data_IF_855496031054
#
_entry.id   IF_855496031054
#
_cell.length_a   1.000
_cell.length_b   1.000
_cell.length_c   1.000
_cell.angle_alpha   90.00
_cell.angle_beta   90.00
_cell.angle_gamma   90.00
#
_symmetry.space_group_name_H-M   'P 1'
#
loop_
_entity.id
_entity.type
_entity.pdbx_description
1 polymer ?
#
# COMPACT_ATOMS: atom_id res chain seq x y z
N UNK A 1 8.96 33.70 33.79
CA UNK A 1 7.89 33.03 32.72
C UNK A 1 8.96 31.64 32.46
N UNK A 2 8.01 30.41 32.93
CA UNK A 2 8.29 28.67 33.46
C UNK A 2 8.79 28.30 31.89
N UNK A 3 10.07 27.98 31.69
CA UNK A 3 10.74 27.64 30.83
C UNK A 3 10.01 26.36 30.03
N UNK A 4 9.38 25.55 31.13
CA UNK A 4 9.35 24.10 30.66
C UNK A 4 7.67 24.75 30.25
N UNK A 5 7.04 26.01 29.95
CA UNK A 5 5.76 26.09 29.51
C UNK A 5 5.90 26.58 27.81
N UNK A 6 7.60 26.84 27.13
CA UNK A 6 7.88 26.99 26.07
C UNK A 6 7.40 25.95 25.49
N UNK A 7 7.65 24.81 25.92
CA UNK A 7 7.37 23.07 25.33
C UNK A 7 6.03 23.41 24.45
N UNK A 8 4.46 24.20 24.88
CA UNK A 8 3.66 23.78 24.57
C UNK A 8 3.56 24.69 23.30
N UNK A 9 4.59 25.91 23.37
CA UNK A 9 4.82 26.55 21.91
C UNK A 9 5.63 25.91 20.95
N UNK A 10 6.54 25.54 20.75
CA UNK A 10 7.35 24.84 20.37
C UNK A 10 6.40 24.10 19.10
N UNK A 11 5.50 23.15 19.13
CA UNK A 11 5.17 22.39 18.32
C UNK A 11 4.43 23.34 17.50
N UNK A 12 3.62 24.88 17.67
CA UNK A 12 3.35 25.62 16.82
C UNK A 12 3.95 26.05 15.99
N UNK A 13 5.02 27.10 16.70
CA UNK A 13 5.88 28.00 16.07
C UNK A 13 7.14 27.69 15.56
N UNK A 14 7.84 25.99 16.08
CA UNK A 14 8.97 26.07 15.57
C UNK A 14 8.91 24.75 14.98
N UNK A 15 7.94 23.94 15.20
CA UNK A 15 8.05 22.40 14.11
C UNK A 15 6.41 22.21 13.94
N UNK A 16 5.48 23.46 13.09
CA UNK A 16 4.67 22.90 12.92
C UNK A 16 4.14 21.99 11.80
N UNK A 17 3.41 21.24 11.75
CA UNK A 17 2.83 20.33 10.53
C UNK A 17 3.38 20.72 9.37
N UNK A 18 3.64 19.24 8.65
CA UNK A 18 3.37 19.96 7.09
C UNK A 18 2.53 20.51 6.56
N UNK A 19 2.64 21.02 5.53
CA UNK A 19 1.03 21.43 4.82
C UNK A 19 0.28 20.10 4.34
N UNK A 20 -0.77 20.29 4.64
CA UNK A 20 -2.04 19.19 4.18
C UNK A 20 -2.41 19.14 2.81
N UNK A 21 -2.22 18.26 2.38
CA UNK A 21 -2.74 18.19 1.10
C UNK A 21 -3.49 19.28 0.14
N UNK A 22 -4.56 19.59 1.28
CA UNK A 22 -5.31 20.36 0.62
C UNK A 22 -5.10 21.97 0.99
N UNK A 23 -4.08 22.28 1.57
CA UNK A 23 -3.59 23.58 1.73
C UNK A 23 -3.71 24.50 0.28
N UNK A 24 -3.13 23.45 -0.70
CA UNK A 24 -3.11 24.06 -1.99
C UNK A 24 -4.48 24.29 -2.82
N UNK A 25 -5.94 24.01 -1.82
CA UNK A 25 -6.78 24.13 -2.90
C UNK A 25 -7.21 25.88 -2.54
N UNK A 26 -8.34 26.07 -3.32
CA UNK A 26 -9.05 27.29 -3.09
C UNK A 26 -9.87 27.06 -1.47
N UNK A 27 -10.16 28.50 -0.99
CA UNK A 27 -10.53 28.40 -0.01
C UNK A 27 -11.65 27.91 0.37
N UNK A 28 -12.39 27.53 -0.46
CA UNK A 28 -14.33 27.25 -0.44
C UNK A 28 -13.64 25.63 -0.14
N UNK A 29 -13.24 25.27 -1.00
CA UNK A 29 -12.53 23.53 -1.31
C UNK A 29 -12.03 23.00 0.18
N UNK A 30 -11.49 24.23 1.02
CA UNK A 30 -10.37 23.69 2.15
C UNK A 30 -11.88 24.14 3.14
N UNK A 31 -12.28 25.04 3.53
CA UNK A 31 -13.66 25.03 4.48
C UNK A 31 -14.85 24.35 4.78
N UNK A 32 -15.02 23.19 3.35
CA UNK A 32 -16.07 22.23 3.53
C UNK A 32 -15.46 21.39 3.18
N UNK A 33 -14.15 21.04 3.34
CA UNK A 33 -13.10 19.83 3.78
C UNK A 33 -13.44 19.75 5.57
N UNK A 34 -13.03 20.56 5.92
CA UNK A 34 -12.82 20.93 7.28
C UNK A 34 -14.17 20.81 8.24
N UNK A 35 -15.14 21.65 7.65
CA UNK A 35 -16.38 21.59 8.30
C UNK A 35 -17.03 20.08 7.87
N UNK A 36 -16.49 19.23 6.81
CA UNK A 36 -16.82 17.82 7.45
C UNK A 36 -16.04 17.28 8.18
N UNK A 37 -14.70 17.31 8.29
CA UNK A 37 -14.39 16.90 9.19
C UNK A 37 -14.76 16.93 10.95
N UNK A 38 -15.58 18.23 11.05
CA UNK A 38 -15.97 18.72 12.30
C UNK A 38 -17.47 18.36 12.48
N UNK A 39 -18.23 18.15 11.30
CA UNK A 39 -19.05 17.46 11.57
C UNK A 39 -18.86 15.67 11.69
N UNK A 40 -18.25 15.21 11.74
CA UNK A 40 -17.66 14.19 11.78
C UNK A 40 -17.30 14.15 13.78
N UNK A 41 -16.75 14.68 14.37
CA UNK A 41 -16.13 15.32 15.66
C UNK A 41 -17.50 15.91 16.20
N UNK A 42 -18.73 16.55 15.59
CA UNK A 42 -19.12 17.10 16.38
C UNK A 42 -20.62 16.11 16.36
N UNK A 43 -20.34 14.81 15.91
CA UNK A 43 -21.57 13.91 15.70
C UNK A 43 -21.89 13.07 16.95
N UNK A 44 -20.50 13.30 17.82
CA UNK A 44 -20.28 12.75 19.11
C UNK A 44 -21.05 13.42 20.17
N UNK A 45 -21.65 14.63 20.19
CA UNK A 45 -21.56 16.24 21.35
C UNK A 45 -20.38 17.16 20.92
N UNK A 46 -19.52 17.30 21.43
CA UNK A 46 -18.62 18.54 21.69
C UNK A 46 -17.00 17.24 21.43
N UNK A 47 -16.58 18.75 20.87
CA UNK A 47 -15.06 18.26 20.52
C UNK A 47 -14.01 18.78 21.84
N UNK A 48 -13.49 17.30 22.17
CA UNK A 48 -13.02 17.23 23.46
C UNK A 48 -11.86 17.76 23.70
N UNK A 49 -11.24 17.91 24.90
CA UNK A 49 -9.86 18.40 24.78
C UNK A 49 -8.71 18.09 24.37
N UNK A 50 -8.64 16.85 23.65
CA UNK A 50 -7.71 16.49 23.15
C UNK A 50 -7.95 16.59 21.43
N UNK A 51 -9.18 16.41 21.34
CA UNK A 51 -9.88 16.74 19.38
C UNK A 51 -8.93 18.51 19.19
N UNK A 52 -9.38 19.31 20.18
CA UNK A 52 -9.47 20.87 20.45
C UNK A 52 -7.59 20.70 20.14
N UNK A 53 -6.70 20.58 21.07
CA UNK A 53 -5.44 20.84 21.14
C UNK A 53 -4.74 19.88 19.84
N UNK A 54 -5.26 18.97 19.50
CA UNK A 54 -4.79 18.31 17.94
C UNK A 54 -5.63 19.25 16.64
N UNK A 55 -6.41 19.81 16.46
CA UNK A 55 -7.02 20.76 16.05
C UNK A 55 -6.08 22.36 15.69
N UNK A 56 -6.00 22.60 17.07
CA UNK A 56 -5.05 23.97 17.27
C UNK A 56 -3.50 23.57 16.65
N UNK A 57 -3.35 22.24 16.47
CA UNK A 57 -1.85 22.20 15.69
C UNK A 57 -2.11 21.92 14.17
N UNK A 58 -3.46 21.19 13.57
CA UNK A 58 -3.39 20.91 12.26
C UNK A 58 -3.75 21.83 11.68
N UNK A 59 -5.08 22.76 11.99
CA UNK A 59 -6.04 23.52 11.09
C UNK A 59 -4.95 24.47 10.18
N UNK A 60 -3.68 25.13 11.18
CA UNK A 60 -2.39 25.76 10.20
C UNK A 60 -1.96 24.93 8.97
N UNK A 61 -1.95 23.80 8.97
CA UNK A 61 -1.06 22.96 8.14
C UNK A 61 -2.30 22.96 6.60
N UNK A 62 -3.65 23.69 6.63
CA UNK A 62 -4.07 23.39 5.92
C UNK A 62 -4.52 25.24 5.41
N UNK A 63 -3.75 25.80 6.02
CA UNK A 63 -4.11 27.76 6.38
C UNK A 63 -5.53 27.86 6.28
N UNK A 64 -6.16 27.37 7.36
CA UNK A 64 -7.07 28.02 8.47
C UNK A 64 -6.81 28.10 9.75
N UNK A 65 -6.17 28.67 10.47
CA UNK A 65 -5.45 28.92 11.50
C UNK A 65 -6.99 29.89 11.91
N UNK A 66 -7.46 29.76 13.41
CA UNK A 66 -7.88 30.65 13.47
C UNK A 66 -9.61 30.85 13.63
N UNK A 67 -9.90 30.04 12.08
CA UNK A 67 -11.02 30.17 11.70
C UNK A 67 -12.12 28.87 12.49
N UNK A 68 -11.97 28.11 13.20
CA UNK A 68 -12.88 27.09 13.70
C UNK A 68 -13.69 27.03 14.33
N UNK A 69 -13.93 28.50 14.71
CA UNK A 69 -15.51 29.30 14.68
C UNK A 69 -16.73 28.99 13.88
N UNK A 70 -16.29 29.85 12.45
CA UNK A 70 -16.68 29.92 11.50
C UNK A 70 -16.82 28.32 10.66
N UNK A 71 -15.90 27.59 10.90
CA UNK A 71 -16.11 26.06 10.64
C UNK A 71 -16.52 25.55 10.75
N UNK A 72 -17.15 25.40 12.54
CA UNK A 72 -18.11 24.99 12.75
C UNK A 72 -19.57 25.55 12.66
N UNK A 73 -19.86 26.62 12.65
CA UNK A 73 -21.00 26.80 11.98
C UNK A 73 -21.34 26.05 10.83
N UNK A 74 -19.77 26.31 9.95
CA UNK A 74 -20.46 25.72 8.06
C UNK A 74 -20.65 24.36 8.63
N UNK A 75 -19.84 23.80 9.43
CA UNK A 75 -20.55 22.56 10.03
C UNK A 75 -21.88 21.88 9.76
N UNK A 76 -22.47 23.37 10.53
CA UNK A 76 -23.90 22.97 11.54
C UNK A 76 -24.81 22.71 10.16
N UNK A 77 -24.38 24.04 9.25
CA UNK A 77 -25.58 24.01 7.98
C UNK A 77 -25.11 22.93 7.01
N UNK A 78 -24.21 22.27 7.11
CA UNK A 78 -24.02 21.09 6.15
C UNK A 78 -25.17 19.74 6.68
N UNK A 79 -25.42 19.72 7.69
CA UNK A 79 -26.10 18.51 8.47
C UNK A 79 -27.36 19.23 7.81
N UNK A 80 -27.87 20.15 7.57
CA UNK A 80 -29.50 20.29 7.54
C UNK A 80 -29.54 20.13 5.84
N UNK A 81 -28.88 20.73 4.96
CA UNK A 81 -29.37 21.45 3.38
C UNK A 81 -27.93 21.30 2.58
N UNK A 82 -27.17 21.41 2.50
CA UNK A 82 -25.81 21.64 1.77
C UNK A 82 -24.68 20.72 2.14
N UNK A 83 -24.90 19.50 2.38
CA UNK A 83 -24.17 18.27 2.73
C UNK A 83 -23.83 17.79 1.17
N UNK A 84 -24.95 17.57 0.35
CA UNK A 84 -24.99 17.23 -1.03
C UNK A 84 -23.76 17.90 -1.91
N UNK A 85 -23.87 19.69 -1.65
CA UNK A 85 -22.75 20.06 -2.37
C UNK A 85 -21.47 20.47 -1.73
N UNK A 86 -21.34 20.19 -0.55
CA UNK A 86 -19.68 19.87 0.06
C UNK A 86 -19.19 18.46 -0.57
N UNK A 87 -20.09 17.48 -0.59
CA UNK A 87 -19.76 16.14 -0.95
C UNK A 87 -18.96 16.15 -2.81
N UNK A 88 -20.38 16.99 -3.53
CA UNK A 88 -19.92 17.34 -4.87
C UNK A 88 -18.59 17.78 -5.31
N UNK A 89 -18.36 19.07 -4.20
CA UNK A 89 -16.85 19.73 -4.11
C UNK A 89 -15.70 18.96 -3.92
N UNK A 90 -15.76 18.02 -2.50
CA UNK A 90 -14.25 17.20 -2.79
C UNK A 90 -14.36 16.07 -3.71
N UNK A 91 -15.81 15.34 -4.07
CA UNK A 91 -15.23 14.19 -5.16
C UNK A 91 -15.09 14.51 -6.34
N UNK A 92 -14.12 15.85 -6.29
CA UNK A 92 -13.96 16.35 -7.84
C UNK A 92 -12.37 15.85 -7.56
N UNK A 93 -11.69 15.23 -6.51
CA UNK A 93 -10.33 15.17 -6.03
C UNK A 93 -10.24 14.31 -5.36
N UNK A 94 -9.73 12.79 -5.58
CA UNK A 94 -9.61 11.66 -4.64
C UNK A 94 -8.76 11.78 -3.47
N UNK A 95 -7.91 12.68 -3.77
CA UNK A 95 -7.25 12.87 -2.78
C UNK A 95 -7.79 13.62 -1.30
N UNK A 96 -8.36 14.52 -1.90
CA UNK A 96 -9.28 15.28 -0.80
C UNK A 96 -9.80 14.24 0.52
N UNK A 97 -10.54 13.11 -0.23
CA UNK A 97 -11.44 12.54 -0.15
C UNK A 97 -10.87 10.98 0.94
N UNK A 98 -9.57 10.93 0.31
CA UNK A 98 -8.46 10.29 1.49
C UNK A 98 -8.18 10.54 2.27
N UNK A 99 -7.15 11.76 2.45
CA UNK A 99 -7.03 12.62 3.30
C UNK A 99 -8.60 12.65 4.46
N UNK A 100 -9.74 12.80 3.99
CA UNK A 100 -10.67 13.73 4.85
C UNK A 100 -11.36 12.49 5.84
N UNK A 101 -10.86 10.97 5.19
CA UNK A 101 -11.15 10.05 5.73
C UNK A 101 -10.01 9.21 6.63
N UNK A 102 -9.05 9.80 6.44
CA UNK A 102 -7.55 9.59 7.35
C UNK A 102 -7.81 10.84 8.80
N UNK A 103 -8.03 11.70 8.49
CA UNK A 103 -7.95 12.58 9.45
C UNK A 103 -9.33 12.19 10.01
N UNK A 104 -10.01 12.13 9.99
CA UNK A 104 -11.52 11.74 10.59
C UNK A 104 -11.44 10.31 11.58
N UNK A 105 -10.84 9.64 11.32
CA UNK A 105 -10.30 8.54 12.22
C UNK A 105 -9.55 8.64 12.98
N UNK A 106 -8.29 9.57 12.82
CA UNK A 106 -7.30 9.94 13.73
C UNK A 106 -8.01 11.16 14.88
N UNK A 107 -8.56 11.90 14.61
CA UNK A 107 -9.27 12.76 15.43
C UNK A 107 -10.45 11.96 16.34
N UNK A 108 -11.11 11.38 15.73
CA UNK A 108 -12.23 10.71 16.60
C UNK A 108 -11.68 9.45 17.20
N UNK A 109 -10.60 9.18 17.04
CA UNK A 109 -10.05 8.08 17.50
C UNK A 109 -9.09 8.76 18.98
N UNK A 110 -8.39 9.26 19.03
CA UNK A 110 -7.43 9.98 19.95
C UNK A 110 -7.08 9.82 21.33
N UNK A 111 -8.66 9.81 21.81
CA UNK A 111 -8.85 10.05 23.18
C UNK A 111 -9.98 9.06 23.34
N UNK A 112 -10.57 8.24 22.64
CA UNK A 112 -11.70 7.12 22.50
C UNK A 112 -11.37 5.94 21.44
N UNK A 113 -12.46 4.95 21.34
CA UNK A 113 -12.62 4.10 20.83
C UNK A 113 -13.29 4.77 19.49
N UNK A 114 -13.43 4.37 18.25
CA UNK A 114 -14.57 4.98 17.52
C UNK A 114 -15.41 4.02 17.84
N UNK A 115 -16.69 5.28 18.21
CA UNK A 115 -18.16 4.67 18.20
C UNK A 115 -18.94 4.23 17.23
N UNK A 116 -20.39 3.56 16.98
CA UNK A 116 -20.34 2.49 15.73
C UNK A 116 -21.30 4.17 14.88
N UNK A 117 -21.60 5.19 15.92
CA UNK A 117 -22.17 6.27 15.18
C UNK A 117 -20.92 6.49 14.10
N UNK A 118 -19.54 7.13 14.19
CA UNK A 118 -18.47 7.61 13.61
C UNK A 118 -18.12 6.38 12.91
N UNK A 119 -18.43 5.11 12.84
CA UNK A 119 -18.01 4.26 12.17
C UNK A 119 -19.20 4.53 10.96
N UNK A 120 -20.03 4.48 11.34
CA UNK A 120 -21.15 4.23 10.29
C UNK A 120 -21.72 5.64 8.97
N UNK A 121 -21.08 6.73 10.03
CA UNK A 121 -20.57 8.53 9.21
C UNK A 121 -19.15 8.16 8.32
N UNK A 122 -18.18 7.63 8.80
CA UNK A 122 -17.23 7.52 7.88
C UNK A 122 -17.09 6.62 6.97
N UNK A 123 -18.27 5.32 6.96
CA UNK A 123 -18.48 4.29 6.08
C UNK A 123 -19.50 4.93 5.15
N UNK A 124 -20.65 5.97 5.33
CA UNK A 124 -21.20 6.75 4.97
C UNK A 124 -20.64 7.40 3.88
N UNK A 125 -19.71 8.44 4.61
CA UNK A 125 -18.56 9.11 3.51
C UNK A 125 -18.06 8.15 2.23
N UNK A 126 -17.34 7.40 2.59
CA UNK A 126 -16.50 6.12 2.08
C UNK A 126 -17.61 5.96 0.59
N UNK A 127 -18.43 5.17 1.31
CA UNK A 127 -19.53 4.94 0.24
C UNK A 127 -20.02 6.18 -0.64
N UNK A 128 -20.51 7.50 -0.77
CA UNK A 128 -20.95 8.91 -1.49
C UNK A 128 -19.27 8.88 -2.01
N UNK A 129 -18.23 8.59 -1.94
CA UNK A 129 -17.29 8.92 -2.69
C UNK A 129 -16.72 7.56 -3.68
N UNK A 130 -17.66 6.50 -3.08
CA UNK A 130 -17.11 5.23 -4.30
C UNK A 130 -15.49 4.47 -3.80
N UNK A 131 -15.61 4.98 -2.92
CA UNK A 131 -13.83 4.10 -2.76
C UNK A 131 -14.43 2.34 -2.47
N UNK A 132 -13.14 1.64 -3.27
CA UNK A 132 -12.65 0.37 -3.18
C UNK A 132 -12.07 0.04 -1.61
N UNK A 133 -12.74 -1.06 -1.22
CA UNK A 133 -12.49 -1.62 0.09
C UNK A 133 -11.14 -1.63 0.45
N UNK A 134 -10.43 -2.06 -1.02
CA UNK A 134 -9.05 -2.42 -0.32
C UNK A 134 -8.12 -0.49 0.00
N UNK A 135 -9.18 0.25 -1.01
CA UNK A 135 -8.64 1.54 -0.32
C UNK A 135 -9.02 2.19 0.49
N UNK A 136 -10.25 1.77 1.87
CA UNK A 136 -10.60 1.91 2.86
C UNK A 136 -9.92 1.34 3.91
N UNK A 137 -9.32 0.06 3.58
CA UNK A 137 -8.51 -0.71 4.62
C UNK A 137 -6.90 -0.46 4.46
N UNK A 138 -6.30 0.28 3.63
CA UNK A 138 -5.04 1.61 3.36
C UNK A 138 -5.43 2.27 4.33
N UNK A 139 -6.52 2.89 4.22
CA UNK A 139 -6.85 4.26 5.04
C UNK A 139 -6.92 4.03 6.81
N UNK A 140 -7.80 2.80 6.68
CA UNK A 140 -7.68 2.45 8.31
C UNK A 140 -6.43 1.87 9.13
N UNK A 141 -5.02 1.08 7.89
CA UNK A 141 -4.18 0.79 8.51
C UNK A 141 -3.11 2.16 8.78
N UNK A 142 -3.19 3.53 8.22
CA UNK A 142 -2.76 4.14 7.83
C UNK A 142 -2.93 5.08 9.29
N UNK A 143 -4.33 5.10 9.78
CA UNK A 143 -4.83 5.51 10.84
C UNK A 143 -4.46 5.13 11.98
N UNK A 144 -4.22 3.50 11.91
CA UNK A 144 -3.60 2.75 13.33
C UNK A 144 -2.09 2.83 13.49
N UNK A 145 -1.76 2.51 12.33
CA UNK A 145 -0.37 3.16 12.07
C UNK A 145 0.10 4.82 12.69
N UNK A 146 -0.43 5.85 12.69
CA UNK A 146 -0.26 7.11 12.65
C UNK A 146 -0.65 6.75 14.54
N UNK A 147 -1.71 6.19 14.89
CA UNK A 147 -2.04 6.49 16.68
C UNK A 147 -1.13 5.72 17.45
N UNK A 148 -0.66 4.64 16.24
CA UNK A 148 0.58 4.17 17.25
C UNK A 148 -0.43 2.76 17.70
N UNK A 149 -1.38 2.41 17.11
CA UNK A 149 -1.82 1.02 17.16
C UNK A 149 -1.83 -0.32 16.81
N UNK A 150 -1.77 -1.35 17.49
CA UNK A 150 -1.23 -2.64 16.67
C UNK A 150 -1.80 -3.47 15.36
N UNK A 151 -1.12 -3.25 14.20
CA UNK A 151 -1.19 -3.44 12.89
C UNK A 151 -0.94 -4.66 12.54
N UNK A 152 -0.93 -5.37 13.10
CA UNK A 152 -0.53 -7.20 12.76
C UNK A 152 -1.80 -7.89 12.35
N UNK A 153 -2.57 -7.29 12.69
CA UNK A 153 -4.46 -8.03 12.29
C UNK A 153 -4.77 -7.04 11.22
N UNK A 154 -3.96 -5.96 10.40
CA UNK A 154 -4.52 -5.31 9.53
C UNK A 154 -3.20 -5.65 8.13
N UNK A 155 -3.86 -5.88 7.40
CA UNK A 155 -3.00 -6.38 6.05
C UNK A 155 -2.64 -4.25 5.66
N UNK A 156 -1.20 -4.83 5.90
CA UNK A 156 -0.28 -3.50 5.49
C UNK A 156 -0.63 -3.36 4.29
N UNK A 157 -1.11 -1.40 3.94
CA UNK A 157 -0.68 -1.05 2.12
C UNK A 157 0.13 -1.47 1.85
N UNK A 158 0.23 -1.27 0.56
CA UNK A 158 1.70 -1.47 -0.72
C UNK A 158 2.30 -0.34 0.04
N UNK A 159 3.94 -0.66 -0.09
CA UNK A 159 4.50 0.34 0.17
C UNK A 159 4.79 2.10 -0.91
N UNK A 160 4.51 1.58 -2.09
CA UNK A 160 4.58 2.43 -3.70
C UNK A 160 2.90 3.03 -3.20
N UNK A 161 2.14 3.10 -1.76
CA UNK A 161 0.91 3.72 -1.06
C UNK A 161 1.60 5.04 -1.92
N UNK A 162 0.43 6.01 -2.77
CA UNK A 162 0.97 7.34 -2.91
C UNK A 162 0.36 7.97 -1.30
N UNK A 163 1.08 8.67 -0.92
CA UNK A 163 1.12 9.16 0.30
C UNK A 163 1.12 10.67 0.30
N UNK A 164 1.07 11.38 -0.97
CA UNK A 164 0.14 12.32 -1.30
C UNK A 164 -0.48 13.18 -0.48
N UNK A 165 -1.68 12.68 -0.18
CA UNK A 165 -3.06 12.70 0.00
C UNK A 165 -3.02 12.58 1.79
N UNK A 166 -2.26 12.21 2.33
CA UNK A 166 -2.09 12.23 4.13
C UNK A 166 -0.42 13.14 4.49
N UNK A 167 -0.06 13.77 3.64
CA UNK A 167 1.17 15.16 3.75
C UNK A 167 1.05 15.79 5.07
N UNK A 168 -0.03 15.75 5.62
CA UNK A 168 -0.12 16.65 6.89
C UNK A 168 -0.08 15.76 8.26
N UNK A 169 0.16 14.50 8.20
CA UNK A 169 0.61 13.13 8.73
C UNK A 169 2.27 12.86 8.29
N UNK A 170 2.77 13.23 7.98
CA UNK A 170 4.55 13.00 7.33
C UNK A 170 5.10 12.41 8.43
N UNK A 171 5.24 13.35 9.29
CA UNK A 171 6.06 12.96 10.24
C UNK A 171 5.81 11.30 11.03
N UNK A 172 4.84 10.87 10.90
CA UNK A 172 4.42 9.96 11.74
C UNK A 172 4.24 8.55 10.38
N UNK A 173 4.34 8.91 9.31
CA UNK A 173 4.33 8.20 8.30
C UNK A 173 6.06 7.78 7.60
N UNK A 174 6.85 9.31 8.04
CA UNK A 174 8.08 8.74 7.78
C UNK A 174 9.18 7.59 7.80
N UNK A 175 8.51 6.43 8.65
CA UNK A 175 8.74 4.85 9.07
C UNK A 175 8.19 4.13 8.55
N UNK A 176 7.10 4.53 7.85
CA UNK A 176 6.40 3.68 6.93
C UNK A 176 6.96 2.70 6.20
N UNK A 177 7.76 3.61 4.83
CA UNK A 177 8.25 3.18 4.03
C UNK A 177 9.80 2.45 4.27
N UNK A 178 10.68 2.86 5.74
CA UNK A 178 11.41 2.43 5.97
C UNK A 178 11.25 0.86 6.93
N UNK A 179 10.16 0.63 7.42
CA UNK A 179 9.53 -0.44 8.44
C UNK A 179 9.37 -1.91 6.96
N UNK A 180 8.49 -1.27 5.97
CA UNK A 180 8.82 -2.61 5.72
C UNK A 180 10.08 -2.51 4.26
N UNK A 181 10.61 -1.77 4.32
CA UNK A 181 12.12 -2.28 3.52
C UNK A 181 13.05 -2.96 4.83
N UNK A 182 12.54 -2.76 6.07
CA UNK A 182 13.73 -3.13 7.09
C UNK A 182 13.15 -4.67 7.29
N UNK A 183 11.68 -5.37 6.75
CA UNK A 183 11.23 -6.60 6.81
C UNK A 183 11.69 -7.49 5.86
N UNK A 184 12.03 -6.65 4.83
CA UNK A 184 12.69 -7.20 3.27
C UNK A 184 14.08 -7.40 3.31
N UNK A 185 14.59 -6.56 4.25
CA UNK A 185 16.26 -7.13 4.75
C UNK A 185 16.45 -7.95 5.63
N UNK A 186 15.19 -8.24 6.90
CA UNK A 186 15.43 -9.35 7.90
C UNK A 186 14.82 -10.42 6.99
N UNK A 187 14.46 -10.95 5.97
CA UNK A 187 13.79 -11.59 4.93
C UNK A 187 15.17 -12.17 3.77
N UNK A 188 16.06 -11.30 3.68
CA UNK A 188 17.14 -10.99 3.33
C UNK A 188 17.99 -12.04 3.98
N UNK A 189 18.35 -11.39 4.81
CA UNK A 189 19.23 -11.76 5.96
C UNK A 189 18.55 -13.42 6.23
N UNK A 190 17.68 -13.57 6.60
CA UNK A 190 17.15 -14.78 6.70
C UNK A 190 17.14 -16.01 5.94
N UNK A 191 17.23 -15.48 4.37
CA UNK A 191 17.63 -15.91 3.45
C UNK A 191 19.13 -16.35 2.94
N UNK A 192 19.97 -15.44 3.61
CA UNK A 192 21.52 -15.25 3.27
C UNK A 192 21.94 -14.59 1.82
N UNK A 193 20.58 -13.97 1.29
CA UNK A 193 20.87 -13.17 0.24
C UNK A 193 21.82 -12.16 0.01
N UNK A 194 23.10 -12.34 -0.80
CA UNK A 194 24.17 -11.24 -0.75
C UNK A 194 23.65 -9.84 -1.08
N UNK A 195 24.34 -8.36 -0.19
CA UNK A 195 24.20 -7.53 -0.76
C UNK A 195 24.07 -7.11 -1.79
N UNK A 196 24.78 -7.15 -2.90
CA UNK A 196 25.25 -7.42 -4.05
C UNK A 196 23.37 -7.60 -5.23
N UNK A 197 23.14 -8.11 -4.34
CA UNK A 197 22.10 -8.67 -4.66
C UNK A 197 20.29 -8.09 -4.17
N UNK A 198 20.58 -7.93 -2.93
CA UNK A 198 19.55 -7.26 -2.52
C UNK A 198 20.09 -6.07 -1.62
N UNK A 199 20.42 -5.45 -1.94
CA UNK A 199 20.96 -4.12 -1.13
C UNK A 199 20.50 -3.95 -0.10
N UNK A 200 20.84 -3.61 1.50
CA UNK A 200 20.29 -3.06 2.72
C UNK A 200 19.88 -1.81 2.68
N UNK A 201 20.02 -1.09 1.72
CA UNK A 201 19.66 0.42 1.39
C UNK A 201 18.64 0.48 0.57
N UNK A 202 17.28 1.24 1.37
CA UNK A 202 16.17 1.66 0.55
C UNK A 202 16.25 2.21 -0.96
N UNK A 203 17.49 3.82 -0.57
CA UNK A 203 17.70 4.27 -1.66
C UNK A 203 18.32 3.22 -2.88
N UNK A 204 19.03 2.01 -2.71
CA UNK A 204 19.32 1.19 -3.75
C UNK A 204 18.21 0.18 -4.09
N UNK A 205 17.27 0.12 -3.45
CA UNK A 205 16.32 -0.69 -3.67
C UNK A 205 15.63 -0.63 -5.25
N UNK A 206 15.01 0.83 -5.56
CA UNK A 206 14.95 1.49 -6.95
C UNK A 206 15.95 0.78 -8.06
N UNK A 207 17.22 0.43 -7.55
CA UNK A 207 18.01 0.13 -8.68
C UNK A 207 18.13 -1.19 -8.77
N UNK A 208 17.59 -2.45 -8.37
CA UNK A 208 17.68 -3.57 -8.48
C UNK A 208 16.48 -3.95 -9.73
N UNK A 209 17.32 -4.42 -10.68
CA UNK A 209 16.64 -4.77 -11.93
C UNK A 209 16.85 -6.79 -12.02
N UNK A 210 17.42 -6.97 -11.23
CA UNK A 210 17.35 -8.83 -11.68
C UNK A 210 17.08 -9.49 -10.09
N UNK A 211 16.30 -10.08 -9.49
CA UNK A 211 16.35 -10.90 -8.55
C UNK A 211 16.24 -12.35 -8.62
N UNK A 212 16.60 -13.15 -8.35
CA UNK A 212 16.87 -14.32 -8.92
C UNK A 212 17.80 -15.20 -7.30
N UNK A 213 17.28 -16.81 -7.49
CA UNK A 213 18.03 -17.44 -5.74
C UNK A 213 18.55 -18.51 -7.10
N UNK A 214 18.75 -18.46 -8.08
CA UNK A 214 18.68 -20.07 -8.78
C UNK A 214 20.41 -20.28 -9.14
N UNK A 215 20.92 -19.00 -9.18
CA UNK A 215 22.71 -19.07 -9.17
C UNK A 215 23.08 -18.78 -7.76
N UNK A 216 22.26 -18.74 -6.30
CA UNK A 216 22.84 -18.45 -5.46
C UNK A 216 23.32 -19.56 -4.59
N UNK A 217 24.22 -20.06 -4.68
CA UNK A 217 24.81 -21.46 -3.61
C UNK A 217 25.65 -20.77 -2.45
N UNK A 218 25.03 -21.09 -1.07
CA UNK A 218 25.68 -20.93 -0.10
C UNK A 218 26.16 -22.37 0.54
N UNK A 219 27.21 -22.62 0.26
CA UNK A 219 28.16 -23.99 0.99
C UNK A 219 27.47 -24.91 -0.26
N UNK A 220 28.31 -24.91 -1.43
CA UNK A 220 27.53 -25.68 -2.48
C UNK A 220 26.18 -25.89 -2.79
N UNK A 221 25.23 -25.68 -1.36
CA UNK A 221 23.84 -25.93 -1.48
C UNK A 221 22.96 -24.65 -2.48
N UNK A 222 22.29 -25.03 -3.35
CA UNK A 222 21.51 -23.88 -3.76
C UNK A 222 20.11 -23.68 -3.01
N UNK A 223 20.44 -21.79 -2.93
CA UNK A 223 19.49 -20.89 -1.62
C UNK A 223 17.98 -21.62 -2.71
N UNK A 224 16.90 -21.85 -1.69
CA UNK A 224 15.70 -22.07 -2.47
C UNK A 224 14.96 -21.32 -1.14
N UNK A 225 14.27 -20.28 -1.28
CA UNK A 225 13.54 -19.33 -0.83
C UNK A 225 12.14 -20.28 -0.22
N UNK A 226 11.70 -19.65 1.13
CA UNK A 226 10.61 -20.33 1.63
C UNK A 226 9.22 -19.65 0.80
N UNK A 227 8.60 -18.80 2.03
CA UNK A 227 7.69 -17.77 1.60
C UNK A 227 8.62 -16.74 1.25
N UNK A 228 7.96 -16.06 0.07
CA UNK A 228 8.27 -14.28 -0.42
C UNK A 228 7.35 -13.56 0.53
N UNK A 229 8.12 -12.59 0.95
CA UNK A 229 7.46 -11.62 1.73
C UNK A 229 7.50 -10.67 1.17
N UNK A 230 5.65 -10.04 0.91
CA UNK A 230 5.20 -8.73 0.42
C UNK A 230 5.98 -7.94 0.02
N UNK A 231 7.11 -7.59 0.89
CA UNK A 231 8.05 -6.45 0.97
C UNK A 231 8.77 -6.92 0.05
N UNK A 232 9.04 -8.48 -1.30
CA UNK A 232 9.55 -8.59 -2.64
C UNK A 232 9.02 -7.72 -3.50
N UNK A 233 7.86 -7.40 -3.56
CA UNK A 233 7.03 -6.30 -4.27
C UNK A 233 7.25 -5.21 -4.80
N UNK A 234 8.06 -4.57 -3.33
CA UNK A 234 8.64 -3.31 -3.78
C UNK A 234 9.71 -3.09 -4.52
N UNK A 235 10.30 -3.89 -5.14
CA UNK A 235 11.10 -3.74 -6.37
C UNK A 235 10.51 -3.13 -7.50
N UNK A 236 10.25 -1.76 -7.08
CA UNK A 236 9.34 -1.34 -8.65
C UNK A 236 10.35 -1.46 -9.98
N UNK A 237 11.76 -1.33 -9.67
CA UNK A 237 12.49 -1.45 -10.41
C UNK A 237 12.93 -2.72 -11.29
N UNK A 238 12.42 -3.92 -10.32
CA UNK A 238 12.76 -4.88 -11.43
C UNK A 238 12.14 -5.50 -12.51
N UNK A 239 12.70 -6.02 -13.21
CA UNK A 239 12.49 -6.42 -14.62
C UNK A 239 12.32 -7.62 -14.79
N UNK A 240 13.89 -8.80 -13.97
CA UNK A 240 13.53 -10.23 -14.23
C UNK A 240 13.24 -10.79 -12.86
N UNK A 241 12.51 -11.72 -12.71
CA UNK A 241 12.50 -12.51 -11.33
C UNK A 241 12.36 -13.98 -11.52
N UNK A 242 13.15 -14.32 -11.55
CA UNK A 242 13.38 -15.81 -10.93
C UNK A 242 13.61 -16.49 -9.87
N UNK A 243 12.50 -17.43 -9.33
CA UNK A 243 12.61 -18.14 -7.98
C UNK A 243 12.24 -19.53 -8.14
N UNK A 244 13.17 -20.23 -7.64
CA UNK A 244 13.58 -21.62 -7.48
C UNK A 244 13.06 -21.96 -5.71
N UNK A 245 11.53 -21.97 -5.77
CA UNK A 245 10.96 -23.06 -4.31
C UNK A 245 10.39 -24.10 -4.41
N UNK A 246 10.59 -24.85 -2.95
CA UNK A 246 9.69 -25.97 -3.00
C UNK A 246 8.64 -25.88 -2.05
N UNK A 247 8.25 -24.81 -1.30
CA UNK A 247 7.32 -24.36 -0.54
C UNK A 247 6.49 -23.48 -0.89
N UNK A 248 6.90 -22.77 -2.50
CA UNK A 248 5.63 -21.57 -2.88
C UNK A 248 4.61 -22.54 -3.53
N UNK A 249 3.49 -22.55 -2.93
CA UNK A 249 2.06 -23.06 -3.62
C UNK A 249 1.22 -22.39 -4.28
N UNK A 250 1.90 -20.73 -4.17
CA UNK A 250 0.41 -20.06 -4.90
C UNK A 250 1.97 -18.80 -5.77
N UNK A 251 1.58 -18.33 -6.57
CA UNK A 251 2.21 -16.64 -6.93
C UNK A 251 1.44 -15.94 -6.10
N UNK A 252 1.27 -15.03 -5.55
CA UNK A 252 0.52 -13.94 -4.70
C UNK A 252 0.23 -13.14 -5.74
N UNK A 253 -0.94 -12.32 -5.92
CA UNK A 253 -2.06 -11.54 -5.98
C UNK A 253 -1.22 -9.88 -6.65
N UNK A 254 -0.32 -9.37 -5.16
CA UNK A 254 0.77 -9.28 -5.33
C UNK A 254 2.15 -8.66 -6.18
N UNK A 255 2.33 -9.92 -6.93
CA UNK A 255 2.87 -9.67 -8.30
C UNK A 255 2.74 -8.97 -9.00
N UNK A 256 1.73 -8.45 -9.34
CA UNK A 256 0.91 -7.46 -10.47
C UNK A 256 1.44 -6.12 -10.09
N UNK A 257 1.96 -5.39 -8.77
CA UNK A 257 2.88 -4.58 -8.43
C UNK A 257 4.53 -3.98 -9.16
N UNK A 258 4.54 -5.41 -9.62
CA UNK A 258 6.00 -5.21 -9.97
C UNK A 258 5.84 -4.74 -11.97
N UNK A 259 5.26 -3.84 -11.94
CA UNK A 259 4.65 -2.78 -13.14
C UNK A 259 6.12 -3.26 -14.50
N UNK A 260 7.20 -3.04 -14.21
CA UNK A 260 8.31 -2.99 -14.72
C UNK A 260 9.13 -4.29 -15.26
N UNK A 261 8.46 -5.60 -14.39
CA UNK A 261 8.74 -6.82 -14.93
C UNK A 261 8.66 -7.34 -16.37
N UNK A 262 9.15 -8.00 -17.08
CA UNK A 262 9.61 -8.60 -18.39
C UNK A 262 9.77 -9.45 -18.55
N UNK A 263 10.47 -10.57 -17.35
CA UNK A 263 10.23 -11.65 -17.17
C UNK A 263 9.89 -12.33 -15.86
N UNK A 264 9.52 -13.65 -15.83
CA UNK A 264 8.88 -13.84 -14.56
C UNK A 264 9.13 -15.77 -15.07
N UNK A 265 10.31 -16.11 -13.60
CA UNK A 265 10.18 -17.07 -13.85
C UNK A 265 10.07 -17.67 -12.15
N UNK A 266 9.17 -18.93 -12.26
CA UNK A 266 8.82 -19.63 -10.82
C UNK A 266 9.29 -21.08 -11.01
N UNK A 267 9.83 -21.48 -10.52
CA UNK A 267 10.42 -23.01 -10.29
C UNK A 267 10.00 -23.30 -9.60
N UNK A 268 9.01 -24.17 -9.09
CA UNK A 268 8.06 -24.65 -7.76
C UNK A 268 7.87 -25.91 -8.19
N UNK A 269 7.95 -26.61 -7.03
CA UNK A 269 7.07 -28.17 -7.15
C UNK A 269 5.81 -28.32 -6.69
N UNK A 270 5.18 -27.05 -5.80
CA UNK A 270 3.93 -27.15 -5.36
C UNK A 270 3.14 -26.12 -5.86
N UNK A 271 3.66 -25.16 -6.69
CA UNK A 271 2.86 -23.95 -7.26
C UNK A 271 1.77 -24.76 -8.37
N UNK A 272 0.70 -24.13 -7.69
CA UNK A 272 -0.93 -24.50 -8.34
C UNK A 272 -2.13 -24.00 -8.54
N UNK A 273 -1.59 -22.38 -8.21
CA UNK A 273 -2.49 -21.60 -8.76
C UNK A 273 -1.82 -20.27 -9.13
N UNK A 274 -2.23 -19.54 -10.22
CA UNK A 274 -1.97 -18.80 -10.77
C UNK A 274 -3.19 -17.49 -10.72
N UNK A 275 -2.35 -15.87 -10.02
CA UNK A 275 -3.28 -14.57 -9.88
C UNK A 275 -3.38 -13.95 -11.02
N UNK A 276 -4.57 -13.49 -11.36
CA UNK A 276 -5.04 -12.96 -12.47
C UNK A 276 -5.05 -11.35 -12.64
N UNK A 277 -3.78 -11.29 -11.50
CA UNK A 277 -2.79 -9.80 -11.77
C UNK A 277 -1.66 -9.92 -12.27
N UNK A 278 -1.17 -11.67 -12.93
CA UNK A 278 -0.31 -11.48 -13.91
C UNK A 278 -0.93 -11.06 -15.16
N UNK A 279 -1.96 -10.43 -15.61
CA UNK A 279 -2.40 -9.91 -16.31
C UNK A 279 -2.46 -7.69 -16.53
N UNK A 280 -1.69 -7.88 -15.12
CA UNK A 280 -1.68 -6.18 -14.95
C UNK A 280 -0.03 -6.01 -15.16
N UNK A 281 0.60 -6.93 -15.42
CA UNK A 281 2.37 -6.67 -16.11
C UNK A 281 2.61 -6.46 -17.42
N UNK A 282 1.99 -5.36 -17.96
CA UNK A 282 2.02 -4.65 -19.33
C UNK A 282 3.28 -4.72 -19.87
N UNK A 283 4.04 -4.99 -19.07
CA UNK A 283 5.97 -5.31 -19.77
C UNK A 283 6.29 -6.54 -20.02
N UNK A 284 5.34 -7.48 -19.36
CA UNK A 284 5.94 -8.49 -19.39
C UNK A 284 6.01 -9.55 -20.90
N UNK A 285 7.29 -10.42 -20.98
CA UNK A 285 7.60 -10.51 -22.32
C UNK A 285 7.97 -12.16 -21.79
N UNK A 286 8.09 -12.97 -21.40
CA UNK A 286 8.67 -14.21 -20.84
C UNK A 286 7.67 -15.19 -19.29
N UNK A 287 7.17 -15.66 -19.61
CA UNK A 287 6.78 -16.14 -18.87
C UNK A 287 7.16 -17.74 -18.29
N UNK A 288 7.80 -18.01 -17.37
CA UNK A 288 8.32 -19.72 -17.13
C UNK A 288 7.55 -20.42 -15.79
N UNK A 289 6.92 -21.12 -16.30
CA UNK A 289 6.49 -21.69 -14.72
C UNK A 289 6.56 -23.31 -15.31
N UNK A 290 7.72 -24.02 -14.17
CA UNK A 290 8.28 -25.00 -14.02
C UNK A 290 8.21 -25.96 -12.87
N UNK A 291 7.78 -27.26 -12.91
CA UNK A 291 8.55 -28.27 -11.34
C UNK A 291 9.97 -28.22 -11.27
N UNK A 292 10.57 -28.17 -12.78
CA UNK A 292 11.90 -28.44 -12.75
C UNK A 292 12.27 -27.86 -13.90
N UNK A 293 13.41 -27.15 -13.87
CA UNK A 293 14.25 -26.98 -15.55
C UNK A 293 15.94 -27.36 -15.03
N UNK A 294 16.55 -27.92 -16.09
CA UNK A 294 18.43 -27.50 -15.80
C UNK A 294 18.46 -26.39 -16.45
N UNK A 295 19.82 -25.63 -16.55
CA UNK A 295 20.60 -24.64 -16.70
C UNK A 295 21.22 -25.17 -17.71
N UNK A 296 20.68 -25.52 -19.34
CA UNK A 296 22.04 -25.56 -20.28
C UNK A 296 22.24 -24.05 -21.12
N UNK A 297 23.51 -23.58 -21.31
CA UNK A 297 23.90 -22.79 -22.14
C UNK A 297 22.94 -21.89 -22.55
N UNK A 298 22.46 -20.69 -21.43
CA UNK A 298 21.39 -19.82 -21.51
C UNK A 298 20.00 -19.67 -22.21
N UNK A 299 19.44 -21.21 -21.94
CA UNK A 299 18.29 -21.49 -22.10
C UNK A 299 17.13 -22.43 -21.11
N UNK A 300 16.52 -22.26 -20.23
CA UNK A 300 16.08 -23.12 -19.37
C UNK A 300 15.08 -24.38 -20.51
N UNK A 301 15.56 -25.26 -20.09
CA UNK A 301 14.83 -26.14 -20.82
C UNK A 301 14.13 -27.38 -19.74
N UNK A 302 12.61 -27.96 -20.00
CA UNK A 302 12.38 -28.72 -18.76
C UNK A 302 13.31 -29.83 -18.51
N UNK A 303 13.28 -30.47 -17.10
CA UNK A 303 13.43 -31.85 -17.38
C UNK A 303 12.30 -32.55 -16.63
N UNK A 304 11.81 -33.61 -17.53
CA UNK A 304 10.73 -34.54 -17.20
C UNK A 304 11.11 -35.81 -16.57
N UNK A 305 11.01 -35.99 -15.13
CA UNK A 305 11.06 -37.16 -14.79
C UNK A 305 9.99 -37.12 -13.30
N UNK A 306 9.75 -36.51 -13.06
CA UNK A 306 7.93 -36.63 -12.35
C UNK A 306 7.14 -35.36 -12.59
N UNK A 307 5.57 -36.23 -12.71
CA UNK A 307 4.48 -35.48 -13.48
C UNK A 307 4.27 -34.29 -12.10
N UNK A 308 4.34 -33.00 -12.94
CA UNK A 308 4.34 -32.22 -12.35
C UNK A 308 2.62 -32.43 -12.17
N UNK A 309 2.44 -31.84 -10.69
CA UNK A 309 1.45 -31.82 -10.26
C UNK A 309 0.09 -30.50 -10.90
N UNK A 310 -0.81 -31.12 -11.20
CA UNK A 310 -1.34 -29.90 -12.47
C UNK A 310 -1.61 -28.63 -11.64
N UNK A 311 -2.10 -27.72 -12.40
CA UNK A 311 -2.69 -25.87 -11.74
C UNK A 311 -4.04 -26.39 -11.60
N UNK A 312 -4.33 -26.27 -10.84
CA UNK A 312 -5.70 -26.04 -10.53
C UNK A 312 -6.65 -24.92 -10.66
N UNK A 313 -5.73 -23.63 -10.91
CA UNK A 313 -6.67 -22.68 -10.64
C UNK A 313 -5.71 -21.67 -11.83
N UNK A 314 -6.08 -21.66 -13.21
CA UNK A 314 -5.52 -20.58 -14.36
C UNK A 314 -6.64 -19.29 -14.25
N UNK A 315 -6.45 -18.31 -14.12
CA UNK A 315 -7.65 -17.25 -15.15
C UNK A 315 -7.98 -17.08 -15.90
N UNK A 316 -9.17 -17.17 -16.14
CA UNK A 316 -9.59 -17.34 -17.39
C UNK A 316 -8.91 -16.32 -18.67
N UNK A 317 -8.67 -14.96 -18.10
CA UNK A 317 -8.43 -14.09 -18.96
C UNK A 317 -6.41 -14.42 -19.16
N UNK A 318 -5.92 -15.11 -18.47
CA UNK A 318 -4.32 -15.05 -18.90
C UNK A 318 -3.98 -15.71 -19.83
N UNK A 319 -4.69 -16.76 -20.61
CA UNK A 319 -4.29 -17.39 -21.75
C UNK A 319 -4.79 -16.31 -23.21
N UNK A 320 -5.27 -15.12 -22.90
CA UNK A 320 -6.02 -14.31 -23.62
C UNK A 320 -5.42 -13.01 -23.77
N UNK A 321 -4.63 -13.27 -22.48
CA UNK A 321 -3.58 -11.51 -21.99
C UNK A 321 -2.28 -11.95 -22.68
N UNK A 322 -1.56 -13.50 -22.48
CA UNK A 322 -0.55 -13.96 -23.04
C UNK A 322 -0.86 -13.63 -24.73
N UNK A 323 -1.17 -14.21 -25.66
CA UNK A 323 -1.88 -14.21 -26.53
C UNK A 323 -1.98 -12.86 -27.22
N UNK A 324 -2.33 -12.36 -26.90
CA UNK A 324 -2.52 -10.51 -27.08
C UNK A 324 -1.65 -10.27 -27.16
N UNK A 325 -0.34 -10.15 -26.16
CA UNK A 325 0.65 -8.97 -25.85
C UNK A 325 2.28 -9.66 -26.31
N UNK A 326 1.45 -11.05 -27.30
CA UNK A 326 2.60 -11.73 -27.78
C UNK A 326 3.85 -12.49 -26.72
N UNK A 327 3.35 -13.09 -25.56
CA UNK A 327 4.52 -13.39 -24.15
C UNK A 327 4.65 -14.64 -24.49
N UNK A 328 5.80 -14.75 -24.51
CA UNK A 328 6.85 -15.82 -24.92
C UNK A 328 6.08 -17.06 -23.39
N UNK A 329 5.87 -18.06 -23.55
CA UNK A 329 5.80 -19.25 -22.58
C UNK A 329 6.35 -20.09 -22.33
N UNK A 330 7.02 -20.51 -21.16
CA UNK A 330 7.98 -21.94 -21.47
C UNK A 330 7.50 -22.62 -20.58
N UNK A 331 6.96 -23.58 -20.17
CA UNK A 331 6.28 -24.26 -19.37
C UNK A 331 6.32 -26.04 -20.07
N UNK A 332 6.23 -26.81 -18.69
CA UNK A 332 6.05 -28.33 -18.84
C UNK A 332 4.88 -28.56 -19.84
N UNK A 333 4.91 -29.41 -20.44
CA UNK A 333 3.91 -30.30 -21.23
C UNK A 333 3.08 -30.19 -20.19
N UNK A 334 2.72 -30.47 -19.03
CA UNK A 334 1.22 -31.38 -17.97
C UNK A 334 0.95 -29.74 -18.03
N UNK A 335 0.82 -28.47 -18.12
CA UNK A 335 0.42 -27.48 -17.93
C UNK A 335 0.13 -26.38 -19.76
N UNK A 336 0.95 -27.21 -20.14
CA UNK A 336 0.82 -26.32 -21.66
C UNK A 336 -0.32 -25.88 -22.13
N UNK A 337 -1.73 -27.02 -22.09
CA UNK A 337 -2.90 -26.73 -22.02
C UNK A 337 -3.58 -25.77 -21.73
N UNK A 338 -3.05 -25.43 -20.82
CA UNK A 338 -4.23 -24.20 -20.05
C UNK A 338 -3.51 -22.99 -20.92
N UNK A 339 -2.97 -23.10 -21.30
CA UNK A 339 -2.35 -21.48 -22.29
C UNK A 339 -2.84 -21.96 -23.56
N UNK A 340 -3.03 -22.91 -24.46
CA UNK A 340 -3.43 -22.64 -25.50
C UNK A 340 -5.27 -23.09 -25.84
#
# INVERSE_FOLDING_TARGET
>A
MNILRQIDNLRIFEQPYHDHYAADKDEVTRSHYVALLLMVLLSEGTISKQQQRMLDFWLPSIGLADRQAELCELAGRLAKDQLGDAIKLLKQDPYLIRGLLLDSMIFSRIDKPLTDSVVSLVEALAGFFALKEQELENIVYLAAFILGLPTESIDEPYFDMDLLPYQGWSEFLYHYRPNAARRLFKWADENKIPTNILPRNIGALANVKQLNNESHKVNDSVVRWGSLPEELYLLSGLESLSIKSEKLKKIPASIGRLKNLKTLAFLSFNCRTLPKELCELEKLQLITISPYVEYRGFIWQPFISEPARELTNVPKELPFFIKKNNIEINVSPSIKHFFE
#
